data_IF_607904423555
#
_entry.id   IF_607904423555
#
_cell.length_a   1.000
_cell.length_b   1.000
_cell.length_c   1.000
_cell.angle_alpha   90.00
_cell.angle_beta   90.00
_cell.angle_gamma   90.00
#
_symmetry.space_group_name_H-M   'P 1'
#
loop_
_entity.id
_entity.type
_entity.pdbx_description
1 polymer ?
#
# COMPACT_ATOMS: atom_id res chain seq x y z
N UNK A 1 4.75 13.40 7.04
CA UNK A 1 5.06 11.86 6.19
C UNK A 1 6.41 11.18 6.79
N UNK A 2 6.75 11.44 8.06
CA UNK A 2 7.87 10.59 8.96
C UNK A 2 7.41 9.81 9.97
N UNK A 3 5.91 10.48 10.75
CA UNK A 3 5.62 9.33 11.91
C UNK A 3 5.31 7.87 11.41
N UNK A 4 5.62 7.63 10.34
CA UNK A 4 4.65 5.81 9.54
C UNK A 4 6.24 5.32 9.82
N UNK A 5 7.88 5.72 9.55
CA UNK A 5 8.19 5.13 9.17
C UNK A 5 9.17 4.56 10.83
N UNK A 6 8.79 5.52 11.31
CA UNK A 6 9.16 5.29 13.23
C UNK A 6 8.77 4.09 13.54
N UNK A 7 7.16 3.58 13.21
CA UNK A 7 6.61 2.50 13.32
C UNK A 7 7.11 1.32 12.94
N UNK A 8 8.17 0.50 12.59
CA UNK A 8 8.67 -0.49 11.77
C UNK A 8 8.43 -0.81 10.32
N UNK A 9 7.71 0.19 9.93
CA UNK A 9 7.07 0.33 8.88
C UNK A 9 8.96 0.30 7.72
N UNK A 10 9.48 -0.74 7.33
CA UNK A 10 11.08 -0.73 6.64
C UNK A 10 10.48 -0.21 5.27
N UNK A 11 11.84 0.68 5.52
CA UNK A 11 11.85 1.62 3.81
C UNK A 11 12.03 0.63 2.44
N UNK A 12 12.19 -0.76 2.82
CA UNK A 12 12.15 -1.56 1.74
C UNK A 12 10.66 -2.16 1.56
N UNK A 13 10.01 -1.77 1.02
CA UNK A 13 9.18 -2.04 -0.41
C UNK A 13 8.20 -2.79 -0.17
N UNK A 14 7.65 -3.68 1.53
CA UNK A 14 6.94 -5.21 1.44
C UNK A 14 6.64 -4.45 3.34
N UNK A 15 5.01 -4.57 3.61
CA UNK A 15 4.45 -4.49 4.82
C UNK A 15 5.44 -5.99 5.77
N UNK A 16 5.47 -5.87 6.90
CA UNK A 16 5.66 -6.55 7.81
C UNK A 16 4.61 -7.56 8.14
N UNK A 17 4.24 -9.09 8.57
CA UNK A 17 3.59 -9.88 8.99
C UNK A 17 2.62 -9.11 9.85
N UNK A 18 2.93 -8.66 10.56
CA UNK A 18 1.84 -7.44 11.78
C UNK A 18 0.72 -6.72 11.00
N UNK A 19 1.91 -5.49 10.20
CA UNK A 19 1.26 -4.35 9.38
C UNK A 19 0.47 -5.24 8.31
N UNK A 20 0.45 -6.15 7.90
CA UNK A 20 -0.72 -6.90 6.90
C UNK A 20 -2.16 -7.76 7.75
N UNK A 21 -1.83 -7.96 8.83
CA UNK A 21 -2.62 -8.42 9.68
C UNK A 21 -3.36 -7.04 10.49
N UNK A 22 -3.07 -6.07 10.63
CA UNK A 22 -3.16 -4.51 11.03
C UNK A 22 -4.27 -4.42 9.79
N UNK A 23 -3.69 -3.93 8.92
CA UNK A 23 -4.47 -3.89 7.84
C UNK A 23 -5.50 -4.47 7.25
N UNK A 24 -5.53 -5.80 7.58
CA UNK A 24 -6.53 -6.62 6.87
C UNK A 24 -7.71 -6.30 8.27
N UNK A 25 -7.40 -6.23 9.66
CA UNK A 25 -8.30 -5.78 10.40
C UNK A 25 -9.34 -4.77 10.54
N UNK A 26 -8.44 -3.81 10.00
CA UNK A 26 -9.15 -2.43 9.49
C UNK A 26 -9.87 -2.59 8.80
N UNK A 27 -9.05 -3.03 7.70
CA UNK A 27 -10.31 -3.12 6.05
C UNK A 27 -11.22 -3.75 6.57
N UNK A 28 -11.13 -5.11 7.56
CA UNK A 28 -12.72 -5.68 7.50
C UNK A 28 -13.72 -4.91 8.48
N UNK A 29 -12.88 -3.98 9.41
CA UNK A 29 -13.53 -3.52 10.40
C UNK A 29 -14.70 -2.22 9.16
N UNK A 30 -13.78 -1.69 8.43
CA UNK A 30 -14.51 -0.38 7.52
C UNK A 30 -15.16 -0.99 6.31
N UNK A 31 -14.90 -1.89 5.68
CA UNK A 31 -15.42 -2.26 4.31
C UNK A 31 -16.54 -3.63 4.54
N UNK A 32 -16.32 -4.29 6.07
CA UNK A 32 -17.21 -5.83 6.56
C UNK A 32 -16.46 -6.69 5.28
N UNK A 33 -15.50 -6.59 4.67
CA UNK A 33 -15.41 -7.46 3.81
C UNK A 33 -13.37 -8.21 4.79
N UNK A 34 -14.26 -9.67 4.26
CA UNK A 34 -12.79 -10.83 4.29
C UNK A 34 -11.88 -10.65 2.88
N UNK A 35 -10.54 -10.69 3.50
CA UNK A 35 -9.82 -11.08 2.13
C UNK A 35 -8.64 -12.04 2.76
N UNK A 36 -8.30 -12.72 2.17
CA UNK A 36 -7.57 -13.42 2.22
C UNK A 36 -5.99 -12.70 2.59
N UNK A 37 -4.66 -13.26 2.70
CA UNK A 37 -3.27 -12.31 2.72
C UNK A 37 -2.72 -12.51 1.16
N UNK A 38 -3.25 -13.18 0.30
CA UNK A 38 -2.78 -13.13 -1.49
C UNK A 38 -3.64 -11.76 -1.58
N UNK A 39 -4.90 -12.06 -1.53
CA UNK A 39 -5.94 -10.86 -2.35
C UNK A 39 -5.59 -9.64 -1.64
N UNK A 40 -4.89 -9.39 -0.38
CA UNK A 40 -4.64 -8.13 -0.04
C UNK A 40 -3.39 -7.79 -1.01
N UNK A 41 -2.66 -8.17 -0.69
CA UNK A 41 -0.88 -8.57 -0.99
C UNK A 41 -1.56 -7.93 -2.30
N UNK A 42 -2.26 -8.72 -3.76
CA UNK A 42 -2.52 -8.39 -5.14
C UNK A 42 -2.73 -7.06 -5.19
N UNK A 43 -4.04 -7.00 -4.32
CA UNK A 43 -4.81 -5.60 -4.27
C UNK A 43 -3.78 -4.00 -4.54
N UNK A 44 -2.99 -4.67 -3.33
CA UNK A 44 -1.78 -3.46 -2.71
C UNK A 44 -0.90 -2.99 -4.18
N UNK A 45 -0.59 -4.52 -4.47
CA UNK A 45 0.35 -4.47 -5.66
C UNK A 45 -0.01 -3.58 -6.81
N UNK A 46 -1.05 -3.81 -6.93
CA UNK A 46 -1.90 -2.84 -8.12
C UNK A 46 -2.14 -1.26 -8.06
N UNK A 47 -2.58 -1.55 -6.98
CA UNK A 47 -2.91 0.35 -6.14
C UNK A 47 -1.62 0.87 -6.36
N UNK A 48 -0.10 0.12 -5.87
CA UNK A 48 0.82 0.54 -6.29
C UNK A 48 1.76 0.99 -7.60
N UNK A 49 1.00 0.09 -8.54
CA UNK A 49 1.44 -0.01 -9.72
C UNK A 49 0.77 0.98 -10.47
N UNK A 50 -0.56 1.57 -10.01
CA UNK A 50 -1.33 2.73 -10.61
C UNK A 50 -0.51 4.11 -9.98
N UNK A 51 -0.18 4.07 -8.83
CA UNK A 51 0.68 4.69 -8.02
C UNK A 51 1.79 5.31 -9.25
N UNK A 52 1.84 4.42 -9.31
CA UNK A 52 4.02 4.42 -9.94
C UNK A 52 3.43 5.01 -11.19
N UNK A 53 2.41 4.23 -12.05
CA UNK A 53 2.03 5.05 -13.49
C UNK A 53 1.47 6.18 -13.52
N UNK A 54 0.46 6.80 -12.72
CA UNK A 54 0.11 8.03 -12.42
C UNK A 54 1.30 8.98 -11.66
N UNK A 55 2.29 8.45 -10.97
CA UNK A 55 3.49 9.21 -10.89
C UNK A 55 4.44 9.95 -11.75
N UNK A 56 4.58 8.77 -12.55
CA UNK A 56 5.24 8.35 -14.04
C UNK A 56 4.48 9.50 -15.03
N UNK A 57 3.23 9.30 -14.97
CA UNK A 57 2.20 10.74 -16.01
C UNK A 57 2.73 11.88 -15.16
N UNK A 58 2.51 12.59 -13.96
CA UNK A 58 3.22 13.93 -14.02
C UNK A 58 4.21 14.05 -14.02
N UNK A 59 5.22 13.16 -14.05
CA UNK A 59 6.17 13.40 -14.21
C UNK A 59 6.50 14.16 -15.63
N UNK A 60 6.25 13.19 -16.62
CA UNK A 60 6.10 14.01 -17.78
C UNK A 60 5.57 14.94 -18.50
N UNK A 61 4.64 15.52 -17.91
CA UNK A 61 4.02 16.96 -17.89
C UNK A 61 4.32 17.93 -17.50
N UNK A 62 5.08 17.79 -16.63
CA UNK A 62 6.49 18.94 -16.31
C UNK A 62 7.81 19.39 -16.91
N UNK A 63 7.90 18.12 -18.02
CA UNK A 63 8.86 18.28 -18.27
C UNK A 63 8.74 18.70 -20.18
N UNK A 64 7.27 19.61 -20.30
CA UNK A 64 6.53 19.96 -21.57
C UNK A 64 6.36 21.24 -21.77
#
# INVERSE_FOLDING_TARGET
>A
MEEEVLKGNRNTTTFTKQSWKRIKEELYAQAKRSYTDTQLRNKYNLLRQKHKDFKSLSIMSEDY
#
